data_IF_623025778259
#
_entry.id   IF_623025778259
#
_cell.length_a   1.000
_cell.length_b   1.000
_cell.length_c   1.000
_cell.angle_alpha   90.00
_cell.angle_beta   90.00
_cell.angle_gamma   90.00
#
_symmetry.space_group_name_H-M   'P 1'
#
loop_
_entity.id
_entity.type
_entity.pdbx_description
1 polymer ?
#
# COMPACT_ATOMS: atom_id res chain seq x y z
N UNK A 1 -2.92 -11.93 67.00
CA UNK A 1 -2.43 -10.64 66.17
C UNK A 1 -1.64 -11.70 64.89
N UNK A 2 -2.44 -12.53 64.01
CA UNK A 2 -2.43 -12.52 62.34
C UNK A 2 -2.97 -13.50 61.57
N UNK A 3 -4.13 -12.80 61.09
CA UNK A 3 -4.48 -13.98 60.03
C UNK A 3 -3.76 -14.34 58.44
N UNK A 4 -3.92 -15.15 58.40
CA UNK A 4 -3.54 -15.10 56.54
C UNK A 4 -3.30 -16.43 56.35
N UNK A 5 -4.12 -17.30 55.94
CA UNK A 5 -4.32 -17.47 54.33
C UNK A 5 -3.17 -17.44 53.64
N UNK A 6 -2.36 -18.66 53.20
CA UNK A 6 -1.74 -19.44 52.21
C UNK A 6 -2.67 -20.28 51.40
N UNK A 7 -3.80 -19.88 51.35
CA UNK A 7 -4.36 -21.26 50.59
C UNK A 7 -3.80 -21.92 49.77
N UNK A 8 -3.89 -23.31 49.90
CA UNK A 8 -3.69 -24.45 48.27
C UNK A 8 -4.02 -23.33 47.05
N UNK A 9 -2.58 -22.78 46.58
CA UNK A 9 -2.33 -22.46 45.19
C UNK A 9 -2.00 -23.87 44.65
N UNK A 10 -3.01 -24.75 44.56
CA UNK A 10 -2.78 -25.96 43.57
C UNK A 10 -1.82 -25.58 42.22
N UNK A 11 -1.19 -26.20 42.21
CA UNK A 11 -0.21 -26.23 41.08
C UNK A 11 -1.46 -26.36 39.16
N UNK A 12 -1.81 -25.41 39.44
CA UNK A 12 -2.85 -25.44 37.95
C UNK A 12 -1.36 -25.22 36.68
N UNK A 13 -0.86 -26.16 36.51
CA UNK A 13 0.51 -25.85 35.62
C UNK A 13 -0.71 -26.04 34.23
N UNK A 14 -1.16 -24.49 33.99
CA UNK A 14 -1.87 -24.86 32.76
C UNK A 14 -0.95 -25.29 31.86
N UNK A 15 -1.26 -26.20 30.69
CA UNK A 15 -0.60 -26.84 30.21
C UNK A 15 -0.60 -26.90 28.85
N UNK A 16 -0.39 -25.58 28.41
CA UNK A 16 -0.27 -24.57 27.06
C UNK A 16 0.01 -25.61 26.09
N UNK A 17 -1.31 -26.41 25.22
CA UNK A 17 -1.04 -26.86 23.90
C UNK A 17 -1.04 -26.18 22.71
N UNK A 18 0.42 -26.21 22.17
CA UNK A 18 1.13 -25.56 21.28
C UNK A 18 0.79 -26.48 20.06
N UNK A 19 0.38 -26.08 19.22
CA UNK A 19 0.17 -26.50 17.70
C UNK A 19 0.72 -25.97 16.74
N UNK A 20 1.61 -26.52 15.96
CA UNK A 20 1.89 -26.28 14.83
C UNK A 20 0.28 -26.01 13.86
N UNK A 21 0.69 -24.70 12.26
CA UNK A 21 0.24 -25.05 11.49
C UNK A 21 -0.37 -26.15 10.95
N UNK A 22 0.68 -26.92 10.87
CA UNK A 22 0.42 -28.53 10.40
C UNK A 22 -0.36 -29.79 10.84
N UNK A 23 -0.43 -29.66 12.23
CA UNK A 23 -0.68 -29.58 13.58
C UNK A 23 -2.02 -29.71 13.30
N UNK A 24 -2.28 -28.43 13.38
CA UNK A 24 -3.90 -27.92 13.70
C UNK A 24 -4.39 -28.67 12.38
N UNK A 25 -4.28 -28.33 10.88
CA UNK A 25 -4.65 -29.19 9.80
C UNK A 25 -4.70 -30.42 10.02
N UNK A 26 -3.81 -31.10 10.54
CA UNK A 26 -4.43 -32.95 10.73
C UNK A 26 -5.10 -33.16 11.47
N UNK A 27 -5.17 -32.56 12.69
CA UNK A 27 -6.35 -32.32 14.00
C UNK A 27 -7.54 -32.21 12.81
N UNK A 28 -8.02 -30.94 12.19
CA UNK A 28 -9.03 -30.65 11.73
C UNK A 28 -9.87 -31.64 10.74
N UNK A 29 -8.56 -32.26 9.59
CA UNK A 29 -9.11 -33.15 9.00
C UNK A 29 -9.56 -34.30 9.65
N UNK A 30 -8.93 -34.42 10.56
CA UNK A 30 -9.07 -36.25 11.19
C UNK A 30 -10.45 -36.32 12.30
N UNK A 31 -10.63 -35.50 13.12
CA UNK A 31 -11.82 -35.17 13.66
C UNK A 31 -12.73 -36.10 13.42
N UNK A 32 -13.86 -36.06 14.65
CA UNK A 32 -15.17 -37.20 14.29
C UNK A 32 -15.59 -36.12 13.56
N UNK A 33 -16.14 -34.50 13.77
CA UNK A 33 -16.80 -33.89 13.06
C UNK A 33 -16.70 -33.50 11.91
N UNK A 34 -15.34 -33.66 11.16
CA UNK A 34 -14.54 -33.25 9.84
C UNK A 34 -15.58 -34.52 8.83
N UNK A 35 -16.41 -35.74 9.34
CA UNK A 35 -17.29 -36.43 8.67
C UNK A 35 -18.75 -36.01 8.35
N UNK A 36 -18.66 -34.99 9.66
CA UNK A 36 -20.77 -34.69 9.92
C UNK A 36 -20.83 -33.35 8.97
N UNK A 37 -21.92 -33.79 7.93
CA UNK A 37 -22.28 -32.77 7.57
C UNK A 37 -22.89 -31.46 7.58
N UNK A 38 -22.13 -30.42 7.20
CA UNK A 38 -22.78 -29.53 8.10
C UNK A 38 -21.87 -28.42 9.23
N UNK A 39 -20.46 -29.20 9.45
CA UNK A 39 -19.99 -29.04 11.04
C UNK A 39 -18.94 -27.86 10.07
N UNK A 40 -18.01 -27.21 11.12
CA UNK A 40 -16.75 -26.26 10.69
C UNK A 40 -15.74 -27.21 10.11
N UNK A 41 -15.33 -28.64 10.82
CA UNK A 41 -14.52 -29.13 9.98
C UNK A 41 -14.96 -29.95 8.86
N UNK A 42 -15.96 -30.56 8.92
CA UNK A 42 -16.27 -30.73 7.19
C UNK A 42 -16.52 -29.99 6.37
N UNK A 43 -17.10 -28.98 6.65
CA UNK A 43 -16.84 -27.36 5.83
C UNK A 43 -15.39 -27.18 5.12
N UNK A 44 -14.00 -26.94 6.29
CA UNK A 44 -12.88 -26.93 6.17
C UNK A 44 -12.43 -28.08 4.93
N UNK A 45 -12.21 -29.72 5.62
CA UNK A 45 -12.16 -30.70 4.95
C UNK A 45 -12.29 -30.64 3.15
N UNK A 46 -13.88 -29.82 3.13
CA UNK A 46 -14.47 -30.18 2.18
C UNK A 46 -13.51 -29.18 0.89
N UNK A 47 -13.56 -28.13 1.42
CA UNK A 47 -13.43 -27.08 1.11
C UNK A 47 -11.63 -27.42 0.32
N UNK A 48 -10.87 -27.78 1.14
CA UNK A 48 -9.84 -27.65 0.76
C UNK A 48 -9.46 -28.96 0.04
N UNK A 49 -10.62 -30.10 -0.25
CA UNK A 49 -10.42 -31.10 -0.79
C UNK A 49 -10.93 -30.96 -2.00
N UNK A 50 -11.95 -29.98 -2.18
CA UNK A 50 -12.56 -29.88 -3.77
C UNK A 50 -11.97 -28.46 -4.26
N UNK A 51 -11.52 -27.51 -3.29
CA UNK A 51 -11.04 -26.13 -4.29
C UNK A 51 -9.48 -25.97 -4.16
N UNK A 52 -9.05 -25.85 -3.06
CA UNK A 52 -8.04 -25.83 -2.90
C UNK A 52 -6.88 -27.13 -3.54
N UNK A 53 -6.68 -27.86 -2.92
CA UNK A 53 -5.49 -29.28 -3.50
C UNK A 53 -5.86 -29.01 -5.15
N UNK A 54 -7.02 -28.88 -5.60
CA UNK A 54 -7.26 -29.13 -6.88
C UNK A 54 -6.91 -28.13 -7.93
N UNK A 55 -6.60 -26.69 -7.26
CA UNK A 55 -6.04 -25.37 -7.52
C UNK A 55 -4.71 -25.97 -7.79
N UNK A 56 -3.94 -26.28 -6.75
CA UNK A 56 -2.62 -26.20 -6.48
C UNK A 56 -2.19 -26.89 -6.95
N UNK A 57 -3.07 -28.55 -7.45
CA UNK A 57 -2.17 -29.44 -8.73
C UNK A 57 -2.69 -28.89 -9.66
N UNK A 58 -3.28 -27.95 -10.70
CA UNK A 58 -2.92 -27.45 -11.99
C UNK A 58 -2.34 -26.16 -12.56
N UNK A 59 -2.38 -25.43 -10.79
CA UNK A 59 -1.60 -24.01 -10.98
C UNK A 59 -0.67 -24.15 -10.54
N UNK A 60 -0.22 -25.06 -9.32
CA UNK A 60 1.01 -24.32 -8.88
C UNK A 60 0.66 -23.64 -7.54
N UNK A 61 -0.49 -22.81 -7.17
CA UNK A 61 -0.34 -22.22 -6.52
C UNK A 61 -2.15 -22.51 -5.85
N UNK A 62 -2.69 -22.00 -4.53
CA UNK A 62 -3.58 -21.35 -4.42
C UNK A 62 -3.47 -19.84 -4.15
N UNK A 63 -4.46 -19.13 -4.86
CA UNK A 63 -4.86 -17.71 -4.73
C UNK A 63 -6.30 -17.78 -4.18
N UNK A 64 -6.77 -16.91 -3.49
CA UNK A 64 -8.26 -16.46 -3.29
C UNK A 64 -8.34 -15.32 -3.78
N UNK A 65 -7.89 -14.17 -4.40
CA UNK A 65 -7.84 -13.56 -5.77
C UNK A 65 -8.45 -15.01 -6.98
N UNK A 66 -9.74 -15.44 -6.70
CA UNK A 66 -10.14 -15.45 -8.71
C UNK A 66 -8.62 -14.98 -9.79
N UNK A 67 -8.04 -15.72 -10.43
CA UNK A 67 -7.11 -15.13 -11.03
C UNK A 67 -8.10 -14.35 -12.02
N UNK A 68 -8.54 -13.58 -11.72
CA UNK A 68 -8.83 -12.33 -12.91
C UNK A 68 -8.05 -12.09 -13.64
N UNK A 69 -6.73 -13.35 -14.95
CA UNK A 69 -6.41 -12.94 -15.52
C UNK A 69 -7.47 -12.62 -16.89
N UNK A 70 -8.50 -12.36 -16.60
CA UNK A 70 -9.69 -12.06 -17.54
C UNK A 70 -9.76 -10.49 -17.85
N UNK A 71 -9.00 -10.14 -18.64
CA UNK A 71 -9.06 -8.75 -19.48
C UNK A 71 -10.18 -7.89 -18.42
N UNK A 72 -9.95 -6.54 -17.97
CA UNK A 72 -10.78 -5.94 -17.33
C UNK A 72 -12.49 -5.97 -17.46
N UNK A 73 -12.60 -5.88 -19.15
CA UNK A 73 -13.38 -5.98 -19.50
C UNK A 73 -14.73 -7.64 -19.49
N UNK A 74 -14.06 -8.43 -18.93
CA UNK A 74 -14.56 -9.68 -18.49
C UNK A 74 -14.55 -9.67 -17.26
N UNK A 75 -14.57 -8.88 -16.21
CA UNK A 75 -14.70 -8.69 -14.86
C UNK A 75 -16.12 -8.32 -14.55
N UNK A 76 -17.17 -8.98 -13.54
CA UNK A 76 -18.29 -8.69 -13.09
C UNK A 76 -18.19 -6.86 -12.76
N UNK A 77 -18.90 -5.97 -12.95
CA UNK A 77 -19.10 -4.77 -13.23
C UNK A 77 -18.78 -3.83 -11.97
N UNK A 78 -18.82 -4.63 -10.67
CA UNK A 78 -18.71 -4.21 -9.49
C UNK A 78 -17.11 -4.53 -8.97
N UNK A 79 -16.15 -4.99 -9.92
CA UNK A 79 -14.81 -5.04 -9.43
C UNK A 79 -13.89 -4.35 -10.61
N UNK A 80 -14.58 -4.12 -11.86
CA UNK A 80 -13.54 -3.61 -12.39
C UNK A 80 -13.26 -2.34 -11.86
N UNK A 81 -12.32 -1.51 -12.05
CA UNK A 81 -11.25 -0.54 -12.25
C UNK A 81 -12.10 0.42 -12.39
N UNK A 82 -13.26 1.22 -12.33
CA UNK A 82 -13.73 2.78 -13.28
C UNK A 82 -13.01 3.60 -13.55
N UNK A 83 -13.06 3.07 -15.25
CA UNK A 83 -11.75 4.17 -16.01
C UNK A 83 -13.16 5.54 -16.51
N UNK A 84 -12.11 6.93 -15.83
CA UNK A 84 -12.92 7.99 -16.62
C UNK A 84 -12.11 8.50 -17.55
N UNK A 85 -12.55 8.76 -18.93
CA UNK A 85 -12.12 9.21 -20.10
C UNK A 85 -12.91 11.23 -19.40
N UNK A 86 -11.90 12.02 -19.19
CA UNK A 86 -12.56 13.06 -19.81
C UNK A 86 -11.18 13.58 -20.28
N UNK A 87 -11.74 14.91 -21.43
CA UNK A 87 -11.03 15.72 -22.14
C UNK A 87 -11.03 16.75 -21.16
N UNK A 88 -9.18 17.86 -21.15
CA UNK A 88 -9.07 18.66 -20.11
C UNK A 88 -8.17 19.51 -21.07
N UNK A 89 -8.61 20.70 -20.70
CA UNK A 89 -7.69 22.16 -21.57
C UNK A 89 -6.26 21.87 -21.26
N UNK A 90 -5.83 22.53 -21.91
CA UNK A 90 -4.08 23.19 -22.02
C UNK A 90 -3.87 23.55 -20.68
N UNK A 91 -4.44 24.31 -20.37
CA UNK A 91 -4.58 25.05 -18.53
C UNK A 91 -4.83 24.75 -17.65
N UNK A 92 -5.69 23.22 -17.66
CA UNK A 92 -6.09 22.04 -16.84
C UNK A 92 -4.98 21.52 -16.37
N UNK A 93 -3.93 20.96 -17.19
CA UNK A 93 -3.14 20.14 -17.24
C UNK A 93 -2.25 20.91 -16.82
N UNK A 94 -1.58 22.15 -17.34
CA UNK A 94 -0.62 23.12 -16.61
C UNK A 94 -0.93 23.60 -15.00
N UNK A 95 -1.85 23.36 -14.75
CA UNK A 95 -2.58 23.41 -12.95
C UNK A 95 -1.94 22.45 -12.52
N UNK A 96 -1.96 21.18 -13.28
CA UNK A 96 -1.29 19.73 -12.45
C UNK A 96 0.24 19.96 -12.33
N UNK A 97 0.72 20.74 -13.25
CA UNK A 97 2.14 21.02 -13.39
C UNK A 97 2.68 22.28 -12.10
N UNK A 98 1.65 22.93 -12.10
CA UNK A 98 2.20 23.83 -11.23
C UNK A 98 1.77 23.33 -9.58
N UNK A 99 0.71 22.45 -9.31
CA UNK A 99 0.22 21.83 -8.04
C UNK A 99 2.00 20.70 -7.60
N UNK A 100 2.33 20.16 -8.79
CA UNK A 100 3.32 19.57 -8.52
C UNK A 100 4.65 20.18 -8.05
N UNK A 101 4.75 21.38 -9.08
CA UNK A 101 5.75 22.03 -8.77
C UNK A 101 5.85 22.75 -7.26
N UNK A 102 4.84 23.19 -6.72
CA UNK A 102 4.51 23.79 -5.47
C UNK A 102 5.09 22.69 -4.19
N UNK A 103 4.46 21.67 -4.84
CA UNK A 103 5.28 20.47 -4.03
C UNK A 103 6.47 20.33 -3.75
N UNK A 104 7.30 20.42 -4.94
CA UNK A 104 8.74 20.02 -5.43
C UNK A 104 9.06 21.66 -4.45
N UNK A 105 9.21 22.51 -4.28
CA UNK A 105 9.66 23.80 -3.69
C UNK A 105 9.30 23.59 -2.02
N UNK A 106 8.21 23.16 -2.02
CA UNK A 106 7.60 22.95 -0.53
C UNK A 106 8.87 22.09 0.29
N UNK A 107 8.90 21.15 -0.50
CA UNK A 107 9.87 19.74 -0.33
C UNK A 107 10.95 20.28 -0.04
N UNK A 108 11.42 20.86 -1.07
CA UNK A 108 13.06 21.67 -0.87
C UNK A 108 13.15 22.74 0.20
N UNK A 109 12.31 23.84 0.59
CA UNK A 109 12.21 24.33 1.68
C UNK A 109 12.10 23.73 3.16
N UNK A 110 11.30 22.55 3.16
CA UNK A 110 11.63 21.79 4.37
C UNK A 110 13.11 20.96 4.57
N UNK A 111 13.55 20.60 3.46
CA UNK A 111 14.56 20.00 3.42
C UNK A 111 16.29 20.76 3.74
N UNK A 112 15.65 22.21 3.56
CA UNK A 112 16.85 23.09 3.93
C UNK A 112 16.74 23.37 5.25
N UNK A 113 15.05 23.84 5.88
CA UNK A 113 14.86 24.20 7.28
C UNK A 113 14.78 23.41 8.61
N UNK A 114 15.14 21.94 8.11
CA UNK A 114 14.34 20.69 9.19
C UNK A 114 15.31 20.42 10.48
N UNK A 115 16.94 20.17 9.54
CA UNK A 115 18.48 20.56 10.74
C UNK A 115 18.21 21.58 11.50
N UNK A 116 18.12 23.08 10.81
CA UNK A 116 18.32 24.52 11.87
C UNK A 116 17.02 24.69 12.83
N UNK A 117 15.51 24.05 12.33
CA UNK A 117 14.35 23.75 13.68
C UNK A 117 15.31 22.27 14.45
N UNK A 118 15.44 21.24 14.38
CA UNK A 118 16.44 20.32 15.22
C UNK A 118 17.31 21.27 16.18
N UNK A 119 18.32 21.74 15.28
CA UNK A 119 19.44 22.25 16.15
C UNK A 119 18.89 23.54 17.20
N UNK A 120 17.72 24.13 16.64
CA UNK A 120 17.01 25.18 17.71
C UNK A 120 16.31 24.11 18.96
N UNK A 121 15.99 22.98 18.63
CA UNK A 121 15.13 22.11 19.53
C UNK A 121 13.81 22.01 19.46
N UNK A 122 13.49 22.27 18.71
CA UNK A 122 12.27 22.90 17.92
C UNK A 122 11.26 21.09 17.51
N UNK A 123 9.97 21.06 18.05
CA UNK A 123 10.10 19.68 17.33
C UNK A 123 9.28 20.00 16.20
N UNK A 124 9.30 20.43 15.66
CA UNK A 124 8.77 20.77 14.23
C UNK A 124 9.97 20.66 12.81
N UNK A 125 11.30 20.01 13.89
CA UNK A 125 12.44 19.43 12.86
C UNK A 125 12.08 18.69 12.52
N UNK A 126 12.13 17.40 13.72
CA UNK A 126 11.53 16.21 12.50
C UNK A 126 10.25 15.91 12.16
N UNK A 127 9.55 17.00 12.08
CA UNK A 127 7.94 16.74 11.37
C UNK A 127 8.41 17.11 10.04
N UNK A 128 9.34 17.76 9.64
CA UNK A 128 10.26 18.49 8.44
C UNK A 128 10.53 17.49 8.00
N UNK A 129 11.80 16.70 8.39
CA UNK A 129 12.17 15.67 8.32
C UNK A 129 11.41 14.53 7.78
N UNK A 130 10.51 14.07 8.28
CA UNK A 130 9.35 13.41 8.02
C UNK A 130 8.32 13.54 6.85
N UNK A 131 8.47 14.66 6.83
CA UNK A 131 7.42 15.14 5.85
C UNK A 131 8.53 15.15 4.03
N UNK A 132 9.39 15.42 4.49
CA UNK A 132 10.14 15.48 3.48
C UNK A 132 10.76 14.52 2.83
N UNK A 133 10.71 13.21 3.42
CA UNK A 133 11.19 11.78 3.38
C UNK A 133 9.53 10.83 2.87
N UNK A 134 8.40 11.24 3.13
CA UNK A 134 7.24 10.79 3.07
C UNK A 134 6.60 11.25 1.74
N UNK A 135 6.74 12.34 1.82
CA UNK A 135 6.21 12.89 0.53
C UNK A 135 6.78 13.12 -0.84
N UNK A 136 8.50 12.57 -0.35
CA UNK A 136 9.28 12.75 -1.45
C UNK A 136 8.98 11.20 -2.62
N UNK A 137 7.95 10.18 -1.82
CA UNK A 137 7.57 9.09 -3.00
C UNK A 137 6.40 9.93 -4.03
N UNK A 138 5.58 10.49 -2.67
CA UNK A 138 4.40 11.08 -3.54
C UNK A 138 4.71 12.10 -4.91
N UNK A 139 5.64 12.85 -4.70
CA UNK A 139 6.19 13.84 -5.77
C UNK A 139 7.38 13.07 -6.93
N UNK A 140 7.44 11.57 -6.82
CA UNK A 140 8.21 10.82 -7.63
C UNK A 140 7.01 10.39 -8.33
N UNK A 141 6.05 9.76 -7.88
CA UNK A 141 5.02 9.16 -8.22
C UNK A 141 3.75 10.15 -9.43
N UNK A 142 3.46 11.70 -8.35
CA UNK A 142 3.29 11.97 -9.67
C UNK A 142 3.82 12.61 -10.64
N UNK A 143 5.72 12.82 -10.74
CA UNK A 143 5.91 13.08 -11.73
C UNK A 143 6.06 12.00 -12.82
N UNK A 144 6.22 10.93 -12.71
CA UNK A 144 5.98 9.65 -13.71
C UNK A 144 4.38 9.75 -14.35
N UNK A 145 3.63 10.03 -13.82
CA UNK A 145 1.81 10.55 -14.51
C UNK A 145 2.19 11.82 -15.32
N UNK A 146 2.46 12.56 -15.15
CA UNK A 146 2.43 14.22 -15.41
C UNK A 146 3.68 14.06 -16.40
N UNK A 147 4.29 13.56 -16.50
CA UNK A 147 5.77 13.41 -17.34
C UNK A 147 5.15 13.55 -18.93
N UNK A 148 4.47 12.18 -19.22
CA UNK A 148 4.74 11.45 -20.48
C UNK A 148 2.69 12.62 -20.80
N UNK A 149 2.40 12.71 -20.15
CA UNK A 149 1.29 13.80 -20.32
C UNK A 149 1.12 14.83 -20.31
N UNK A 150 2.41 15.61 -20.20
CA UNK A 150 3.25 16.81 -20.60
C UNK A 150 4.17 17.28 -21.39
N UNK A 151 4.46 15.88 -22.14
CA UNK A 151 5.82 16.16 -22.89
C UNK A 151 6.07 16.77 -24.33
N UNK A 152 4.34 17.51 -24.99
CA UNK A 152 4.44 18.28 -25.97
C UNK A 152 4.01 19.63 -25.83
N UNK A 153 3.86 19.97 -24.69
CA UNK A 153 3.17 21.31 -23.92
C UNK A 153 4.54 21.89 -24.22
N UNK A 154 4.60 22.84 -25.11
CA UNK A 154 5.54 24.36 -24.87
C UNK A 154 4.71 25.43 -24.48
N UNK A 155 5.76 26.28 -23.49
CA UNK A 155 4.71 27.41 -22.71
C UNK A 155 5.87 28.46 -23.00
N UNK A 156 5.38 29.58 -23.42
CA UNK A 156 5.86 30.81 -23.43
C UNK A 156 6.83 31.12 -22.25
N UNK A 157 8.31 31.30 -22.17
CA UNK A 157 8.53 31.60 -21.23
C UNK A 157 8.79 32.94 -20.29
N UNK A 158 8.32 33.95 -21.28
CA UNK A 158 7.89 35.55 -20.69
C UNK A 158 6.49 35.90 -20.52
N UNK A 159 5.35 35.30 -21.59
CA UNK A 159 3.71 35.75 -21.03
C UNK A 159 3.70 34.33 -19.80
N UNK A 160 3.63 33.31 -19.73
CA UNK A 160 3.75 32.19 -18.90
C UNK A 160 5.23 31.41 -17.73
N UNK A 161 6.00 32.36 -17.44
CA UNK A 161 7.32 31.93 -16.81
C UNK A 161 7.33 30.98 -15.65
N UNK A 162 6.22 31.25 -14.99
CA UNK A 162 5.66 30.15 -13.80
C UNK A 162 6.01 28.80 -14.51
N UNK A 163 4.67 28.41 -15.72
CA UNK A 163 4.45 27.51 -16.12
C UNK A 163 5.86 26.68 -16.92
N UNK A 164 6.29 27.46 -17.78
CA UNK A 164 7.62 27.17 -18.17
C UNK A 164 8.55 26.71 -17.42
N UNK A 165 9.02 27.35 -15.65
CA UNK A 165 9.97 26.79 -14.96
C UNK A 165 9.29 25.54 -14.33
N UNK A 166 7.66 24.99 -14.18
CA UNK A 166 7.58 24.07 -13.71
C UNK A 166 7.45 22.88 -14.66
N UNK A 167 7.40 23.31 -15.83
CA UNK A 167 7.89 22.24 -17.00
C UNK A 167 8.99 21.72 -17.13
N UNK A 168 10.10 22.71 -16.91
CA UNK A 168 11.26 22.29 -16.97
C UNK A 168 12.32 21.65 -15.95
N UNK A 169 11.43 21.74 -14.48
CA UNK A 169 11.49 21.59 -13.21
C UNK A 169 11.60 19.73 -13.34
N UNK A 170 10.04 19.47 -13.98
CA UNK A 170 9.55 18.36 -14.38
C UNK A 170 10.31 17.35 -15.11
N UNK A 171 10.77 17.78 -16.08
CA UNK A 171 11.61 17.20 -16.60
C UNK A 171 12.66 17.06 -16.48
N UNK A 172 13.41 17.41 -15.76
CA UNK A 172 14.88 17.57 -15.06
C UNK A 172 14.89 16.64 -14.09
N UNK A 173 13.71 17.03 -13.27
CA UNK A 173 13.55 16.06 -12.14
C UNK A 173 13.90 14.62 -11.80
N UNK A 174 15.06 14.29 -11.06
CA UNK A 174 15.57 12.41 -10.80
C UNK A 174 14.37 12.49 -9.52
N UNK A 175 13.61 11.45 -9.84
CA UNK A 175 13.05 10.79 -8.41
C UNK A 175 14.23 9.93 -8.12
N UNK A 176 14.31 10.02 -6.25
CA UNK A 176 14.96 9.42 -5.31
C UNK A 176 14.33 8.25 -4.82
N UNK A 177 14.96 7.44 -4.15
CA UNK A 177 14.48 6.48 -2.94
C UNK A 177 13.04 5.57 -3.29
N UNK A 178 11.88 4.96 -3.09
CA UNK A 178 11.05 4.53 -3.56
C UNK A 178 10.23 4.52 -4.37
N UNK A 179 9.92 6.39 -4.97
CA UNK A 179 9.57 7.18 -6.09
C UNK A 179 10.14 6.74 -6.79
N UNK A 180 10.95 6.08 -7.32
CA UNK A 180 11.59 5.73 -8.38
C UNK A 180 11.28 4.38 -8.74
N UNK A 181 10.83 3.48 -7.43
CA UNK A 181 10.66 2.00 -7.92
C UNK A 181 8.74 1.74 -7.81
N UNK A 182 8.31 2.62 -7.23
CA UNK A 182 6.87 2.56 -7.69
C UNK A 182 5.98 2.51 -8.54
N UNK A 183 5.52 0.77 -8.87
CA UNK A 183 4.76 1.04 -10.31
C UNK A 183 3.53 2.07 -10.16
N UNK A 184 3.13 2.40 -11.00
CA UNK A 184 1.89 2.99 -11.52
C UNK A 184 0.76 2.16 -12.53
#
# INVERSE_FOLDING_TARGET
>A
MNLGLTESISKQVQEVNLVSESGMYTLILRCREAVKKGSVPHRFRKWVTSEVLPQIRKTGQYSTQTQLTLPDDQLPLSLRKKKYSKELTEEQWLRFASMWFALYNNLELLRKIHKPLEMLGSRHGIEAYTHVTEYQTTLGAMKRLLEPLLEEFDVDPKEEAHYHLALQTLRTYKPQGLGGIVRI
#
